data_IF_689983161629
#
_entry.id   IF_689983161629
#
_cell.length_a   1.000
_cell.length_b   1.000
_cell.length_c   1.000
_cell.angle_alpha   90.00
_cell.angle_beta   90.00
_cell.angle_gamma   90.00
#
_symmetry.space_group_name_H-M   'P 1'
#
loop_
_entity.id
_entity.type
_entity.pdbx_description
1 polymer ?
#
# COMPACT_ATOMS: atom_id res chain seq x y z
N UNK A 1 54.69 -59.40 9.31
CA UNK A 1 54.82 -58.59 10.35
C UNK A 1 54.18 -57.19 9.54
N UNK A 2 52.53 -57.25 10.02
CA UNK A 2 51.99 -56.09 9.35
C UNK A 2 52.17 -54.51 9.99
N UNK A 3 52.74 -53.82 9.35
CA UNK A 3 52.86 -52.61 9.55
C UNK A 3 51.58 -52.09 9.56
N UNK A 4 50.76 -51.76 10.62
CA UNK A 4 49.55 -50.88 10.83
C UNK A 4 49.92 -49.43 10.20
N UNK A 5 49.38 -49.12 9.21
CA UNK A 5 50.11 -47.50 8.74
C UNK A 5 48.81 -47.08 9.08
N UNK A 6 49.32 -46.11 10.45
CA UNK A 6 48.87 -45.02 11.25
C UNK A 6 47.76 -44.04 10.04
N UNK A 7 47.04 -44.21 10.12
CA UNK A 7 46.14 -42.98 9.26
C UNK A 7 46.16 -41.25 10.05
N UNK A 8 46.75 -40.68 9.32
CA UNK A 8 46.86 -39.50 9.79
C UNK A 8 45.70 -38.47 9.85
N UNK A 9 45.51 -37.29 10.81
CA UNK A 9 44.62 -36.26 11.28
C UNK A 9 44.40 -35.50 9.96
N UNK A 10 43.30 -35.47 9.16
CA UNK A 10 43.33 -34.35 8.23
C UNK A 10 43.39 -32.89 8.49
N UNK A 11 42.76 -32.60 9.66
CA UNK A 11 43.02 -31.47 9.46
C UNK A 11 44.45 -30.57 10.29
N UNK A 12 45.40 -31.32 11.16
CA UNK A 12 46.77 -31.26 11.31
C UNK A 12 47.38 -32.01 10.91
N UNK A 13 47.88 -33.06 10.10
CA UNK A 13 48.72 -34.35 9.67
C UNK A 13 49.82 -34.61 10.65
N UNK A 14 49.94 -34.31 11.54
CA UNK A 14 50.93 -34.24 12.54
C UNK A 14 50.78 -35.47 13.21
N UNK A 15 49.34 -35.43 13.71
CA UNK A 15 49.37 -36.69 15.02
C UNK A 15 47.94 -37.89 14.04
N UNK A 16 48.14 -39.11 13.93
CA UNK A 16 47.76 -39.77 14.27
C UNK A 16 45.87 -40.32 14.54
N UNK A 17 44.93 -40.11 13.41
CA UNK A 17 43.56 -40.19 13.71
C UNK A 17 43.15 -41.18 14.66
N UNK A 18 41.95 -40.97 15.68
CA UNK A 18 41.68 -41.93 16.65
C UNK A 18 40.28 -41.95 16.75
N UNK A 19 39.16 -40.85 15.68
CA UNK A 19 38.22 -40.81 15.44
C UNK A 19 38.14 -40.44 13.82
N UNK A 20 36.60 -40.85 13.51
CA UNK A 20 36.33 -40.38 12.18
C UNK A 20 34.70 -39.62 13.05
N UNK A 21 34.59 -38.35 12.55
CA UNK A 21 33.32 -37.60 12.16
C UNK A 21 32.18 -38.14 11.20
N UNK A 22 31.34 -39.06 11.68
CA UNK A 22 30.32 -39.40 10.54
C UNK A 22 29.68 -38.39 9.79
N UNK A 23 29.29 -37.29 10.69
CA UNK A 23 28.55 -35.50 9.90
C UNK A 23 29.64 -35.25 8.91
N UNK A 24 30.73 -35.10 8.61
CA UNK A 24 31.15 -34.54 7.49
C UNK A 24 32.58 -35.71 7.13
N UNK A 25 32.99 -36.97 7.47
CA UNK A 25 33.61 -37.92 7.03
C UNK A 25 35.12 -37.79 7.77
N UNK A 26 35.41 -36.79 8.75
CA UNK A 26 36.62 -36.38 8.46
C UNK A 26 37.47 -37.41 9.77
N UNK A 27 38.76 -37.47 9.30
CA UNK A 27 39.42 -38.15 10.27
C UNK A 27 40.34 -37.79 11.15
N UNK A 28 39.60 -37.49 12.41
CA UNK A 28 41.03 -36.54 13.08
C UNK A 28 41.49 -37.46 14.49
N UNK A 29 42.62 -36.22 14.68
CA UNK A 29 43.17 -36.40 16.23
C UNK A 29 42.03 -36.11 17.55
N UNK A 30 42.28 -36.57 18.63
CA UNK A 30 41.38 -35.88 19.42
C UNK A 30 41.59 -34.87 19.81
N UNK A 31 42.63 -33.94 19.80
CA UNK A 31 42.58 -32.29 20.02
C UNK A 31 41.50 -31.70 18.61
N UNK A 32 42.09 -31.85 17.58
CA UNK A 32 41.75 -31.39 16.57
C UNK A 32 39.77 -32.07 16.29
N UNK A 33 39.59 -32.69 16.77
CA UNK A 33 37.91 -33.26 17.21
C UNK A 33 37.36 -32.70 18.37
N UNK A 34 37.87 -32.16 19.21
CA UNK A 34 37.36 -31.09 20.11
C UNK A 34 37.53 -29.81 20.06
N UNK A 35 38.58 -29.21 19.44
CA UNK A 35 38.18 -28.18 18.58
C UNK A 35 36.83 -27.94 17.75
N UNK A 36 36.70 -28.85 16.79
CA UNK A 36 35.99 -29.18 15.46
C UNK A 36 34.56 -29.18 16.29
N UNK A 37 34.08 -30.05 17.19
CA UNK A 37 33.14 -29.93 18.07
C UNK A 37 32.47 -28.85 18.79
N UNK A 38 33.72 -27.91 19.39
CA UNK A 38 33.55 -26.39 19.91
C UNK A 38 33.21 -25.28 18.63
N UNK A 39 34.01 -25.75 17.96
CA UNK A 39 33.58 -24.97 16.67
C UNK A 39 32.23 -24.95 16.51
N UNK A 40 31.46 -26.22 16.11
CA UNK A 40 30.44 -26.23 15.59
C UNK A 40 29.33 -26.10 16.73
N UNK A 41 29.25 -26.30 17.90
CA UNK A 41 29.06 -25.92 18.83
C UNK A 41 28.57 -24.24 19.27
N UNK A 42 29.56 -23.65 18.89
CA UNK A 42 29.40 -22.40 18.80
C UNK A 42 28.96 -21.52 17.65
N UNK A 43 28.77 -22.48 16.22
CA UNK A 43 28.01 -22.35 15.33
C UNK A 43 26.33 -22.65 15.65
N UNK A 44 26.20 -23.46 16.35
CA UNK A 44 24.70 -23.68 16.68
C UNK A 44 24.78 -22.49 17.42
N UNK A 45 24.65 -22.42 18.42
CA UNK A 45 24.58 -21.38 19.16
C UNK A 45 24.15 -20.09 18.87
N UNK A 46 25.21 -19.48 17.60
CA UNK A 46 24.98 -18.33 16.98
C UNK A 46 23.44 -18.80 16.14
N UNK A 47 23.73 -19.87 15.72
CA UNK A 47 21.84 -19.79 14.57
C UNK A 47 20.91 -19.72 15.44
N UNK A 48 20.74 -20.30 16.88
CA UNK A 48 19.79 -19.88 17.69
C UNK A 48 19.86 -18.61 18.18
N UNK A 49 20.72 -18.25 18.31
CA UNK A 49 20.77 -16.36 18.96
C UNK A 49 20.15 -16.07 17.00
N UNK A 50 20.39 -15.84 16.05
CA UNK A 50 20.00 -15.39 14.95
C UNK A 50 18.04 -15.55 14.86
N UNK A 51 17.60 -16.72 15.05
CA UNK A 51 16.34 -17.47 15.49
C UNK A 51 16.00 -16.73 15.81
N UNK A 52 16.13 -16.59 17.21
CA UNK A 52 15.65 -16.48 18.39
C UNK A 52 15.15 -14.36 18.34
N UNK A 53 16.31 -13.79 17.59
CA UNK A 53 16.45 -12.37 17.31
C UNK A 53 15.23 -12.39 16.35
N UNK A 54 15.04 -12.99 15.51
CA UNK A 54 14.35 -12.95 14.18
C UNK A 54 13.13 -12.98 14.65
N UNK A 55 12.31 -13.83 15.63
CA UNK A 55 11.36 -14.70 16.35
C UNK A 55 10.98 -13.36 16.74
N UNK A 56 11.60 -12.93 17.85
CA UNK A 56 11.67 -11.39 18.37
C UNK A 56 11.03 -10.07 17.50
N UNK A 57 12.04 -9.86 16.53
CA UNK A 57 11.34 -8.95 15.57
C UNK A 57 10.13 -9.28 15.00
N UNK A 58 9.73 -10.31 14.64
CA UNK A 58 8.16 -10.68 14.20
C UNK A 58 7.23 -10.74 15.36
N UNK A 59 7.51 -11.31 16.55
CA UNK A 59 6.56 -11.29 17.53
C UNK A 59 5.75 -10.13 17.97
N UNK A 60 7.40 -8.92 18.19
CA UNK A 60 7.13 -7.59 18.93
C UNK A 60 6.13 -7.13 17.84
N UNK A 61 5.38 -6.45 18.48
CA UNK A 61 4.26 -5.19 17.38
C UNK A 61 5.15 -4.24 17.25
N UNK A 62 4.94 -4.10 15.89
CA UNK A 62 6.02 -2.66 15.82
C UNK A 62 5.26 -1.70 15.72
N UNK A 63 4.75 -0.70 16.75
CA UNK A 63 3.68 -0.46 17.03
C UNK A 63 3.80 1.20 16.09
N UNK A 64 4.81 1.36 15.72
CA UNK A 64 5.50 2.35 14.56
C UNK A 64 4.78 2.04 12.99
N UNK A 65 4.90 0.61 12.99
CA UNK A 65 4.72 0.37 11.49
C UNK A 65 3.13 0.21 11.31
N UNK A 66 2.78 1.74 11.54
CA UNK A 66 1.54 1.76 10.37
C UNK A 66 2.04 1.48 9.18
N UNK A 67 2.16 0.11 8.54
CA UNK A 67 2.35 -0.17 7.86
C UNK A 67 2.72 0.58 6.43
N UNK A 68 3.70 1.24 5.46
CA UNK A 68 3.69 2.04 4.30
C UNK A 68 2.53 2.29 3.74
N UNK A 69 2.01 0.81 3.47
CA UNK A 69 0.61 0.70 2.15
C UNK A 69 -0.48 1.37 2.87
N UNK A 70 -0.76 0.73 4.74
CA UNK A 70 -2.08 0.81 5.35
C UNK A 70 -1.61 2.90 4.78
N UNK A 71 -0.80 3.89 5.45
CA UNK A 71 -1.02 4.98 4.90
C UNK A 71 -0.74 5.46 3.72
N UNK A 72 -0.44 4.76 2.63
CA UNK A 72 -0.94 5.29 1.19
C UNK A 72 -2.45 4.80 0.99
N UNK A 73 -3.15 3.52 1.34
CA UNK A 73 -4.62 3.46 1.33
C UNK A 73 -5.26 4.17 1.92
N UNK A 74 -5.02 4.87 3.21
CA UNK A 74 -5.95 6.24 4.16
C UNK A 74 -5.60 7.59 3.22
N UNK A 75 -4.34 7.75 2.43
CA UNK A 75 -4.40 8.79 1.61
C UNK A 75 -4.99 8.71 0.56
N UNK A 76 -5.38 7.39 -0.09
CA UNK A 76 -6.09 7.39 -1.29
C UNK A 76 -7.27 7.27 -0.69
N UNK A 77 -8.03 7.30 -0.18
CA UNK A 77 -9.40 7.09 0.90
C UNK A 77 -9.98 9.05 0.92
N UNK A 78 -8.53 9.66 1.41
CA UNK A 78 -8.47 10.80 2.00
C UNK A 78 -8.96 11.39 0.24
N UNK A 79 -8.10 11.52 -0.61
CA UNK A 79 -8.01 12.13 -1.97
C UNK A 79 -9.21 11.66 -2.36
N UNK A 80 -9.93 10.98 -2.66
CA UNK A 80 -10.88 10.09 -3.29
C UNK A 80 -12.20 10.88 -2.65
N UNK A 81 -12.23 10.87 -1.50
CA UNK A 81 -13.61 11.60 -0.75
C UNK A 81 -13.37 13.39 -1.24
N UNK A 82 -11.98 13.73 -1.24
CA UNK A 82 -12.04 15.08 -1.33
C UNK A 82 -12.50 15.86 -3.01
N UNK A 83 -11.82 14.70 -3.98
CA UNK A 83 -12.57 14.64 -5.40
C UNK A 83 -13.57 14.69 -5.71
N UNK A 84 -14.25 13.37 -5.07
CA UNK A 84 -16.14 13.44 -4.83
C UNK A 84 -16.78 14.74 -4.29
N UNK A 85 -16.21 15.24 -3.34
CA UNK A 85 -16.74 16.75 -2.73
C UNK A 85 -16.88 17.88 -3.93
N UNK A 86 -15.10 17.90 -4.07
CA UNK A 86 -14.89 19.02 -5.19
C UNK A 86 -15.81 18.79 -6.64
N UNK A 87 -16.15 17.78 -7.05
CA UNK A 87 -16.87 17.82 -8.57
C UNK A 87 -18.94 17.65 -7.50
N UNK A 88 -18.78 17.54 -6.66
CA UNK A 88 -20.18 17.31 -6.33
C UNK A 88 -20.69 19.17 -6.12
N UNK A 89 -19.61 19.86 -5.40
CA UNK A 89 -19.51 21.16 -5.49
C UNK A 89 -19.47 22.09 -6.85
N UNK A 90 -18.99 21.50 -7.82
CA UNK A 90 -18.98 22.09 -9.19
C UNK A 90 -20.25 21.86 -9.96
N UNK A 91 -20.48 20.70 -10.04
CA UNK A 91 -22.27 19.77 -10.38
C UNK A 91 -23.28 20.72 -9.66
N UNK A 92 -22.93 21.00 -8.30
CA UNK A 92 -24.02 21.95 -7.87
C UNK A 92 -24.31 23.30 -8.35
N UNK A 93 -23.30 24.27 -8.88
CA UNK A 93 -22.86 25.41 -9.15
C UNK A 93 -23.61 25.44 -10.35
N UNK A 94 -22.97 24.44 -11.01
CA UNK A 94 -23.11 24.22 -12.58
C UNK A 94 -24.42 24.12 -12.92
N UNK A 95 -25.22 23.52 -12.31
CA UNK A 95 -27.26 23.54 -12.13
C UNK A 95 -27.84 24.86 -11.66
N UNK A 96 -27.34 25.72 -10.47
CA UNK A 96 -27.31 27.01 -10.26
C UNK A 96 -27.37 27.62 -11.41
N UNK A 97 -26.10 27.85 -12.33
CA UNK A 97 -25.94 28.65 -13.35
C UNK A 97 -26.92 28.45 -14.17
N UNK A 98 -27.03 27.74 -14.81
CA UNK A 98 -28.29 26.86 -16.03
C UNK A 98 -29.71 26.70 -15.36
N UNK A 99 -29.84 27.27 -14.09
CA UNK A 99 -31.34 27.44 -13.60
C UNK A 99 -31.63 28.84 -13.50
N UNK A 100 -30.75 30.09 -13.30
CA UNK A 100 -30.63 31.50 -13.49
C UNK A 100 -30.49 31.57 -14.61
N UNK A 101 -29.79 30.93 -15.74
CA UNK A 101 -29.87 31.29 -16.97
C UNK A 101 -31.45 31.13 -17.62
N UNK A 102 -32.17 29.95 -17.15
CA UNK A 102 -33.35 29.86 -17.71
C UNK A 102 -34.23 30.47 -16.97
N UNK A 103 -34.06 31.04 -15.74
CA UNK A 103 -34.77 32.27 -15.29
C UNK A 103 -35.16 33.17 -16.32
N UNK A 104 -33.70 33.50 -15.95
CA UNK A 104 -33.45 35.10 -16.63
C UNK A 104 -34.46 34.90 -18.12
N UNK A 105 -33.63 33.96 -18.97
CA UNK A 105 -34.31 33.87 -20.54
C UNK A 105 -35.70 33.94 -20.41
N UNK A 106 -36.70 33.11 -19.51
CA UNK A 106 -38.20 33.48 -18.89
C UNK A 106 -38.63 34.70 -18.53
N UNK A 107 -38.13 35.28 -17.83
CA UNK A 107 -38.10 36.94 -17.32
C UNK A 107 -38.08 38.10 -18.86
N UNK A 108 -37.37 37.61 -19.32
CA UNK A 108 -37.17 38.26 -20.56
C UNK A 108 -38.18 37.73 -21.62
N UNK A 109 -38.44 36.81 -22.02
CA UNK A 109 -40.22 36.10 -22.69
C UNK A 109 -41.26 37.32 -22.13
N UNK A 110 -41.27 36.85 -20.59
CA UNK A 110 -42.30 37.47 -19.73
C UNK A 110 -42.67 39.24 -20.26
N UNK A 111 -41.40 40.01 -20.19
CA UNK A 111 -41.11 41.66 -19.98
C UNK A 111 -41.81 41.71 -21.93
N UNK A 112 -40.95 40.73 -22.79
CA UNK A 112 -41.54 40.91 -24.59
C UNK A 112 -42.61 40.71 -24.35
N UNK A 113 -43.60 39.78 -23.56
CA UNK A 113 -44.76 39.56 -23.69
C UNK A 113 -45.77 40.31 -23.51
N UNK A 114 -45.06 41.12 -21.96
CA UNK A 114 -46.08 42.09 -21.48
C UNK A 114 -45.79 43.46 -22.42
N UNK A 115 -45.05 43.86 -23.05
CA UNK A 115 -44.71 45.24 -23.87
C UNK A 115 -45.36 44.62 -25.35
N UNK A 116 -45.81 43.51 -25.69
CA UNK A 116 -46.61 43.20 -26.94
C UNK A 116 -48.21 43.89 -26.69
N UNK A 117 -48.41 43.03 -25.29
CA UNK A 117 -49.83 43.31 -24.86
C UNK A 117 -50.07 44.69 -24.53
N UNK A 118 -49.52 45.29 -24.05
CA UNK A 118 -49.46 46.99 -23.80
C UNK A 118 -49.67 47.73 -24.90
N UNK A 119 -48.74 47.58 -26.08
CA UNK A 119 -48.84 48.37 -27.23
C UNK A 119 -50.04 47.92 -28.04
N UNK A 120 -50.30 46.27 -27.97
CA UNK A 120 -51.82 46.65 -28.85
C UNK A 120 -53.01 47.23 -28.20
N UNK A 121 -53.11 46.99 -26.89
CA UNK A 121 -53.80 47.73 -26.06
C UNK A 121 -54.05 49.93 -26.31
N UNK A 122 -52.70 49.67 -26.71
CA UNK A 122 -52.26 51.36 -26.62
C UNK A 122 -52.86 51.97 -28.35
N UNK A 123 -52.01 51.17 -29.56
CA UNK A 123 -52.77 51.28 -30.36
C UNK A 123 -53.74 51.22 -30.88
N UNK A 124 -55.17 50.27 -29.99
CA UNK A 124 -56.12 49.91 -30.33
C UNK A 124 -56.18 48.49 -31.31
N UNK A 125 -55.05 47.88 -31.25
CA UNK A 125 -54.59 46.88 -32.19
C UNK A 125 -54.97 45.34 -31.48
N UNK A 126 -56.01 44.95 -31.28
CA UNK A 126 -56.26 44.17 -30.39
C UNK A 126 -57.97 43.36 -30.63
N UNK A 127 -58.63 42.12 -31.08
CA UNK A 127 -59.50 41.65 -31.16
C UNK A 127 -59.85 40.22 -30.22
N UNK A 128 -61.07 39.99 -30.51
CA UNK A 128 -61.26 38.66 -29.32
C UNK A 128 -60.83 37.34 -29.38
N UNK A 129 -59.93 37.14 -30.79
CA UNK A 129 -58.74 36.34 -30.82
C UNK A 129 -57.92 36.30 -29.91
N UNK A 130 -57.68 37.55 -30.16
CA UNK A 130 -55.95 37.57 -28.49
C UNK A 130 -56.56 37.29 -27.46
N UNK A 131 -57.50 37.57 -27.28
CA UNK A 131 -57.91 37.18 -25.82
C UNK A 131 -58.59 35.63 -25.62
N UNK A 132 -59.13 34.86 -26.52
CA UNK A 132 -59.86 33.19 -26.95
C UNK A 132 -59.00 32.39 -27.35
N UNK A 133 -58.24 31.58 -26.35
CA UNK A 133 -57.43 30.33 -26.86
C UNK A 133 -56.37 30.56 -27.94
#
# INVERSE_FOLDING_TARGET
>A
MATASKVQCTKCAKNSAITACEGCSSKLCRRCFTDYRQDLSKELDNVVYEHDMLKEQLETPNENNSHRLLKQIDQWKKDAIDKVNQLADQCRTDVVKLLDKNKNKLIDRFRKMTSRVRKGRDDEDYDERDLSK
#
